data_IF_262100070944
#
_entry.id   IF_262100070944
#
_cell.length_a   1.000
_cell.length_b   1.000
_cell.length_c   1.000
_cell.angle_alpha   90.00
_cell.angle_beta   90.00
_cell.angle_gamma   90.00
#
_symmetry.space_group_name_H-M   'P 1'
#
loop_
_entity.id
_entity.type
_entity.pdbx_description
1 polymer ?
#
# COMPACT_ATOMS: atom_id res chain seq x y z
N UNK A 1 12.84 -6.28 -5.40
CA UNK A 1 11.96 -5.07 -5.85
C UNK A 1 11.54 -4.50 -5.12
N UNK A 2 11.41 -2.70 -4.92
CA UNK A 2 10.90 -2.09 -3.50
C UNK A 2 10.41 -0.91 -4.43
N UNK A 3 9.00 -0.61 -3.91
CA UNK A 3 7.89 0.35 -4.60
C UNK A 3 8.08 1.45 -2.90
N UNK A 4 7.73 2.84 -3.12
CA UNK A 4 7.58 3.64 -2.70
C UNK A 4 5.95 3.69 -2.91
N UNK A 5 5.05 4.00 -1.83
CA UNK A 5 3.71 3.81 -2.00
C UNK A 5 3.15 4.75 -1.22
N UNK A 6 2.06 6.01 -1.15
CA UNK A 6 1.39 7.11 -0.53
C UNK A 6 0.68 6.56 0.58
N UNK A 7 0.91 7.65 1.73
CA UNK A 7 -0.12 6.89 2.84
C UNK A 7 -1.24 8.14 2.85
N UNK A 8 -1.34 8.84 1.93
CA UNK A 8 -2.88 9.43 1.27
C UNK A 8 -3.23 9.73 0.44
N UNK A 9 -4.11 9.82 -0.35
CA UNK A 9 -4.40 10.37 -1.58
C UNK A 9 -5.62 11.21 -1.59
N UNK A 10 -5.37 12.70 -2.09
CA UNK A 10 -6.35 13.04 -2.63
C UNK A 10 -7.80 12.93 -3.69
N UNK A 11 -8.67 13.37 -3.08
CA UNK A 11 -9.94 13.06 -3.65
C UNK A 11 -10.75 14.71 -3.86
N UNK A 12 -10.04 14.88 -5.15
CA UNK A 12 -10.58 16.23 -5.08
C UNK A 12 -9.79 17.51 -4.36
N UNK A 13 -10.66 17.93 -3.55
CA UNK A 13 -10.09 18.61 -2.42
C UNK A 13 -9.66 17.87 -0.73
N UNK A 14 -9.71 16.98 -1.11
CA UNK A 14 -9.90 16.88 0.51
C UNK A 14 -8.79 15.46 0.71
N UNK A 15 -7.86 15.38 1.85
CA UNK A 15 -6.73 14.66 1.49
C UNK A 15 -7.29 13.07 2.56
N UNK A 16 -7.21 12.24 1.79
CA UNK A 16 -7.57 10.74 2.58
C UNK A 16 -6.64 10.14 3.48
N UNK A 17 -6.86 9.96 4.55
CA UNK A 17 -5.70 9.00 4.90
C UNK A 17 -5.28 7.39 4.94
N UNK A 18 -4.42 6.89 4.24
CA UNK A 18 -4.54 5.25 4.54
C UNK A 18 -4.37 5.13 6.02
N UNK A 19 -5.19 5.01 6.68
CA UNK A 19 -5.22 4.26 7.67
C UNK A 19 -6.29 3.49 8.43
N UNK A 20 -6.45 2.86 9.49
CA UNK A 20 -7.78 2.14 9.63
C UNK A 20 -8.86 3.15 10.36
N UNK A 21 -8.57 3.90 10.71
CA UNK A 21 -9.74 4.98 11.11
C UNK A 21 -10.35 5.32 10.20
N UNK A 22 -9.54 6.09 9.14
CA UNK A 22 -10.06 6.70 7.95
C UNK A 22 -11.49 5.89 7.02
N UNK A 23 -10.36 4.87 7.10
CA UNK A 23 -10.85 3.30 6.04
C UNK A 23 -12.73 2.95 7.23
N UNK A 24 -12.65 2.58 8.12
CA UNK A 24 -13.83 2.16 9.07
C UNK A 24 -14.66 3.34 9.19
N UNK A 25 -14.29 4.47 8.97
CA UNK A 25 -15.64 6.00 8.88
C UNK A 25 -15.91 6.31 7.13
N UNK A 26 -15.17 5.80 6.21
CA UNK A 26 -15.24 6.23 4.93
C UNK A 26 -16.41 5.56 4.19
N UNK A 27 -17.38 6.38 3.73
CA UNK A 27 -18.48 5.82 2.73
C UNK A 27 -17.51 5.04 1.65
N UNK A 28 -18.07 3.92 1.12
CA UNK A 28 -17.41 2.57 0.16
C UNK A 28 -17.69 3.83 -1.11
N UNK A 29 -17.88 4.79 -1.55
CA UNK A 29 -17.63 5.48 -2.49
C UNK A 29 -16.39 6.15 -2.77
N UNK A 30 -16.39 6.78 -1.54
CA UNK A 30 -15.12 7.39 -1.21
C UNK A 30 -13.71 6.35 -1.11
N UNK A 31 -13.82 5.50 -0.67
CA UNK A 31 -12.84 4.25 -0.74
C UNK A 31 -12.62 3.64 -1.83
N UNK A 32 -13.81 3.38 -3.06
CA UNK A 32 -13.29 2.96 -4.54
C UNK A 32 -13.02 3.85 -5.01
N UNK A 33 -12.95 5.41 -5.13
CA UNK A 33 -12.53 6.69 -5.04
C UNK A 33 -10.96 6.17 -5.20
N UNK A 34 -10.92 6.17 -3.58
CA UNK A 34 -9.22 6.26 -3.04
C UNK A 34 -8.57 4.96 -3.97
N UNK A 35 -8.80 3.81 -4.28
CA UNK A 35 -8.20 2.95 -4.62
C UNK A 35 -7.71 2.81 -6.25
N UNK A 36 -9.06 3.95 -6.61
CA UNK A 36 -8.75 4.03 -8.48
C UNK A 36 -7.36 5.12 -8.26
N UNK A 37 -7.20 6.19 -7.42
CA UNK A 37 -6.10 7.23 -7.61
C UNK A 37 -4.74 6.46 -7.01
N UNK A 38 -4.95 5.82 -5.79
CA UNK A 38 -4.25 5.06 -5.55
C UNK A 38 -3.34 4.55 -6.23
N UNK A 39 -3.82 3.12 -7.12
CA UNK A 39 -3.41 2.30 -8.62
C UNK A 39 -2.83 3.20 -9.63
N UNK A 40 -3.13 4.70 -9.48
CA UNK A 40 -2.56 5.47 -10.71
C UNK A 40 -1.64 6.71 -10.64
N UNK A 41 -1.66 6.52 -8.91
CA UNK A 41 0.08 7.08 -8.76
C UNK A 41 1.10 6.18 -8.76
N UNK A 42 0.43 4.70 -8.40
CA UNK A 42 1.91 4.04 -8.44
C UNK A 42 1.95 3.03 -9.51
N UNK A 43 1.03 3.56 -10.76
CA UNK A 43 1.15 3.08 -11.89
C UNK A 43 2.27 2.74 -12.71
N UNK A 44 3.26 3.92 -12.89
CA UNK A 44 4.74 3.74 -13.33
C UNK A 44 5.47 2.51 -12.73
N UNK A 45 5.31 2.99 -11.38
CA UNK A 45 6.11 1.57 -10.76
C UNK A 45 5.98 0.07 -11.04
N UNK A 46 4.06 0.05 -11.50
CA UNK A 46 3.76 -1.11 -11.29
C UNK A 46 3.70 -1.76 -12.76
N UNK A 47 3.81 -0.89 -13.62
CA UNK A 47 4.17 -1.53 -15.00
C UNK A 47 5.53 -1.89 -15.03
N UNK A 48 6.75 -1.56 -13.88
CA UNK A 48 7.97 -1.98 -14.13
C UNK A 48 7.99 -3.13 -13.87
N UNK A 49 6.86 -4.11 -12.98
CA UNK A 49 6.94 -5.03 -12.21
C UNK A 49 6.62 -6.57 -13.12
N UNK A 50 7.09 -7.35 -12.78
CA UNK A 50 7.09 -8.94 -13.69
C UNK A 50 5.94 -9.08 -13.14
N UNK A 51 4.60 -10.47 -13.84
CA UNK A 51 4.14 -11.29 -12.79
C UNK A 51 4.71 -12.52 -12.42
N UNK A 52 4.32 -12.52 -10.75
CA UNK A 52 4.65 -13.51 -10.31
C UNK A 52 3.76 -14.34 -9.78
N UNK A 53 3.93 -15.59 -9.64
CA UNK A 53 3.81 -16.63 -9.01
C UNK A 53 3.61 -16.97 -7.57
N UNK A 54 3.72 -16.18 -6.89
CA UNK A 54 3.78 -15.83 -5.50
C UNK A 54 4.99 -15.01 -4.95
N UNK A 55 4.58 -14.47 -3.70
CA UNK A 55 5.28 -12.89 -3.16
C UNK A 55 5.05 -13.41 -1.58
N UNK A 56 6.39 -12.59 -1.07
CA UNK A 56 6.45 -12.35 -0.08
C UNK A 56 6.70 -10.46 -0.06
N UNK A 57 6.15 -10.15 0.86
CA UNK A 57 5.68 -8.85 1.22
C UNK A 57 5.99 -7.96 2.28
N UNK A 58 6.96 -7.52 2.50
CA UNK A 58 7.59 -6.52 3.80
C UNK A 58 7.20 -4.97 3.42
N UNK A 59 6.65 -4.54 4.24
CA UNK A 59 6.30 -2.66 4.34
C UNK A 59 6.77 -2.45 5.13
N UNK A 60 7.35 -1.05 5.20
CA UNK A 60 8.23 -0.07 6.15
C UNK A 60 7.64 1.07 6.00
N UNK A 61 6.97 1.51 6.87
CA UNK A 61 6.48 2.91 7.32
C UNK A 61 7.36 4.00 7.81
N UNK A 62 7.36 4.91 6.61
CA UNK A 62 8.10 5.90 7.35
C UNK A 62 6.99 7.15 7.23
N UNK A 63 6.58 7.54 8.76
CA UNK A 63 5.78 8.93 9.05
C UNK A 63 6.06 10.22 9.01
N UNK A 64 5.87 11.17 8.72
CA UNK A 64 5.30 12.53 8.61
C UNK A 64 6.17 12.87 10.09
N UNK A 65 5.56 12.46 10.76
CA UNK A 65 5.94 13.11 12.40
C UNK A 65 6.31 12.15 13.48
N UNK A 66 6.55 12.55 14.61
CA UNK A 66 7.07 11.81 15.85
C UNK A 66 5.62 11.63 16.60
N UNK A 67 4.86 11.89 16.11
CA UNK A 67 3.21 11.22 16.64
C UNK A 67 3.66 9.19 16.60
N UNK A 68 3.00 9.37 17.87
CA UNK A 68 3.33 7.70 17.80
C UNK A 68 1.67 7.06 17.22
N UNK A 69 1.94 6.30 16.65
CA UNK A 69 0.75 5.35 15.62
C UNK A 69 1.57 3.95 15.76
N UNK A 70 0.22 3.04 15.33
CA UNK A 70 0.44 1.49 15.55
C UNK A 70 1.00 1.37 14.04
N UNK A 71 1.72 0.44 13.83
CA UNK A 71 2.40 0.53 12.09
C UNK A 71 1.23 -0.36 11.24
N UNK A 72 0.89 -1.44 12.00
CA UNK A 72 -0.49 -1.47 11.63
C UNK A 72 -1.67 -1.14 10.72
N UNK A 73 -1.82 0.13 11.86
CA UNK A 73 -2.57 0.33 11.38
C UNK A 73 -2.93 1.38 10.23
N UNK A 74 -1.34 2.05 9.55
CA UNK A 74 -1.30 2.23 8.26
C UNK A 74 -1.15 1.10 7.29
N UNK A 75 0.06 0.34 7.74
CA UNK A 75 0.47 -0.42 6.79
C UNK A 75 -0.91 -1.23 6.23
N UNK A 76 -1.68 -1.98 6.98
CA UNK A 76 -2.62 -3.10 6.81
C UNK A 76 -3.33 -2.45 5.59
N UNK A 77 -3.81 -1.23 5.70
CA UNK A 77 -4.71 -0.97 4.49
C UNK A 77 -4.08 0.02 3.50
N UNK A 78 -2.52 0.34 3.36
CA UNK A 78 -1.92 0.32 2.48
C UNK A 78 -1.40 -1.21 1.49
N UNK A 79 -1.45 -2.13 2.40
CA UNK A 79 -1.41 -3.16 1.83
C UNK A 79 -2.35 -3.85 0.90
N UNK A 80 -3.70 -3.46 1.79
CA UNK A 80 -4.59 -3.65 1.20
C UNK A 80 -5.06 -3.31 -0.46
N UNK A 81 -4.67 -1.99 -0.52
CA UNK A 81 -4.81 -1.26 -1.70
C UNK A 81 -3.92 -1.65 -2.56
N UNK A 82 -2.56 -1.86 -2.24
CA UNK A 82 -1.61 -2.54 -3.10
C UNK A 82 -1.46 -3.75 -3.90
N UNK A 83 -2.38 -4.83 -2.85
CA UNK A 83 -2.51 -5.85 -3.61
C UNK A 83 -3.58 -6.11 -4.62
N UNK A 84 -4.76 -5.15 -4.47
CA UNK A 84 -6.12 -5.22 -5.30
C UNK A 84 -4.95 -4.55 -6.21
N UNK A 85 -4.27 -3.43 -6.36
CA UNK A 85 -3.62 -2.93 -7.55
C UNK A 85 -2.97 -4.19 -8.30
N UNK A 86 -2.26 -4.74 -7.21
CA UNK A 86 -1.41 -6.06 -8.05
C UNK A 86 -1.93 -7.37 -8.98
N UNK A 87 -3.35 -7.16 -8.35
CA UNK A 87 -3.93 -8.37 -8.86
C UNK A 87 -5.02 -7.25 -10.25
N UNK A 88 -5.46 -6.57 -10.20
CA UNK A 88 -5.46 -5.69 -11.04
C UNK A 88 -4.84 -5.45 -12.71
N UNK A 89 -3.57 -5.50 -12.15
CA UNK A 89 -2.72 -5.35 -13.33
C UNK A 89 -2.28 -6.24 -13.63
N UNK A 90 -2.58 -7.63 -13.14
CA UNK A 90 -1.89 -8.53 -13.84
C UNK A 90 -0.72 -9.17 -13.24
N UNK A 91 0.02 -8.74 -11.68
CA UNK A 91 0.70 -9.19 -11.41
C UNK A 91 0.95 -10.12 -10.50
N UNK A 92 -0.27 -10.61 -10.25
CA UNK A 92 -0.55 -11.66 -9.34
C UNK A 92 -1.69 -12.07 -9.92
N UNK A 93 -2.04 -13.69 -9.55
CA UNK A 93 -3.35 -14.25 -10.05
C UNK A 93 -4.64 -13.84 -9.20
N UNK A 94 -4.04 -13.56 -7.72
CA UNK A 94 -4.79 -13.49 -6.87
C UNK A 94 -4.12 -12.75 -5.36
N UNK A 95 -4.53 -11.94 -4.46
CA UNK A 95 -3.75 -11.12 -3.39
C UNK A 95 -4.17 -12.89 -1.82
N UNK A 96 -4.86 -13.81 -2.51
CA UNK A 96 -5.04 -15.06 -0.75
C UNK A 96 -3.64 -15.44 -0.89
N UNK A 97 -3.83 -17.00 0.09
CA UNK A 97 -2.45 -17.41 0.93
C UNK A 97 -1.96 -18.03 -0.14
N UNK A 98 -2.19 -18.51 -1.37
CA UNK A 98 -1.92 -18.98 -2.29
C UNK A 98 -0.88 -18.42 -3.05
N UNK A 99 -0.78 -17.03 -3.13
CA UNK A 99 0.16 -16.44 -3.85
C UNK A 99 0.99 -15.43 -3.16
N UNK A 100 0.22 -14.93 -1.90
CA UNK A 100 1.17 -13.65 -1.11
C UNK A 100 1.26 -15.50 0.55
N UNK A 101 2.34 -15.29 0.34
CA UNK A 101 3.07 -16.08 1.41
C UNK A 101 3.18 -15.88 2.84
N UNK A 102 3.91 -14.82 3.13
CA UNK A 102 4.47 -13.63 4.01
C UNK A 102 4.05 -12.52 4.00
N UNK A 103 3.82 -11.60 5.38
CA UNK A 103 3.20 -10.70 4.83
C UNK A 103 4.34 -9.85 6.17
N UNK A 104 5.16 -8.55 6.41
CA UNK A 104 5.66 -8.10 7.74
C UNK A 104 5.63 -6.69 7.36
N UNK A 105 5.05 -6.09 8.40
CA UNK A 105 4.92 -4.42 8.85
C UNK A 105 6.03 -3.96 9.53
N UNK A 106 7.26 -3.12 9.27
CA UNK A 106 8.42 -2.51 10.24
C UNK A 106 8.18 -1.18 10.38
N UNK A 107 8.41 -0.68 11.22
CA UNK A 107 8.89 1.13 11.34
C UNK A 107 10.19 1.32 10.53
N UNK A 108 10.41 2.06 9.79
CA UNK A 108 11.92 2.65 9.27
C UNK A 108 12.22 3.81 9.99
N UNK A 109 11.84 4.86 9.90
CA UNK A 109 12.42 6.05 10.46
C UNK A 109 11.17 7.04 10.03
N UNK A 110 11.25 8.38 10.88
CA UNK A 110 10.42 9.55 10.45
C UNK A 110 11.08 10.30 9.65
N UNK A 111 10.28 10.49 8.42
CA UNK A 111 10.61 11.40 7.23
C UNK A 111 9.54 12.26 6.75
N UNK A 112 9.72 13.40 7.36
CA UNK A 112 9.18 14.95 7.34
C UNK A 112 8.62 15.09 5.80
N UNK A 113 9.66 15.09 5.26
CA UNK A 113 10.40 15.36 3.37
C UNK A 113 9.35 14.52 2.32
N UNK A 114 9.11 13.05 3.05
CA UNK A 114 8.73 12.35 2.15
C UNK A 114 8.22 11.06 2.76
N UNK A 115 6.58 11.20 3.29
CA UNK A 115 6.06 10.45 4.74
C UNK A 115 5.66 9.87 3.34
N UNK A 116 5.76 7.90 3.79
CA UNK A 116 5.09 7.21 2.97
C UNK A 116 5.57 5.53 3.27
N UNK A 117 5.39 5.00 3.05
CA UNK A 117 5.16 3.18 3.20
C UNK A 117 5.93 3.23 1.43
N UNK A 118 6.99 1.86 1.82
CA UNK A 118 7.89 0.77 0.98
C UNK A 118 7.33 -0.30 1.11
N UNK A 119 7.18 -0.75 0.22
CA UNK A 119 7.07 -2.47 0.06
C UNK A 119 8.11 -3.11 -0.74
N UNK A 120 8.77 -4.10 -0.40
CA UNK A 120 10.05 -5.06 -0.92
C UNK A 120 8.98 -6.19 -0.96
N UNK A 121 8.95 -6.85 -2.17
CA UNK A 121 8.77 -7.56 -2.86
C UNK A 121 9.37 -8.54 -3.52
N UNK A 122 9.29 -10.28 -2.85
CA UNK A 122 10.54 -11.06 -2.90
C UNK A 122 9.52 -12.30 -3.79
N UNK A 123 9.91 -12.41 -4.79
CA UNK A 123 9.74 -13.56 -5.38
C UNK A 123 9.51 -14.88 -4.61
N UNK A 124 8.85 -15.91 -4.35
CA UNK A 124 8.83 -17.37 -4.06
C UNK A 124 8.83 -17.76 -4.88
N UNK A 125 9.80 -19.04 -4.95
CA UNK A 125 9.58 -20.17 -6.31
C UNK A 125 8.75 -21.57 -5.37
#
# INVERSE_FOLDING_TARGET
MEIDLPIDIKIGRKNCALNLNFYRNAHYQTLNKMKVEFSKVIEPELDKLPSFKSVDLTYTLYPKTKRLCDISNVCSIVDKFFCDALVNKGKLPDDNYQYIKDIKYTFGSIDKDNPRVTVKIKEVL
#
